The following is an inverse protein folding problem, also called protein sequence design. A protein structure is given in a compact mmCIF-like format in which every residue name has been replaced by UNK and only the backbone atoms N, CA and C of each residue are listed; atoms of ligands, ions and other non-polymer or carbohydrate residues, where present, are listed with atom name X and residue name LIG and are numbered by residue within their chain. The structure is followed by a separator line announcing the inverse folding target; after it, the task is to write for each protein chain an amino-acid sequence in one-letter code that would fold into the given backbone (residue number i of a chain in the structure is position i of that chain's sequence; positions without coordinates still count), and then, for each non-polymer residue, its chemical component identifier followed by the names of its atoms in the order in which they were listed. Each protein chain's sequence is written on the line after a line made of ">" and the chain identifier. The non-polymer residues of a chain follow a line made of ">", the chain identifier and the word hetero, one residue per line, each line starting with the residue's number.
data_IF_839626691074
#
_entry.id   IF_839626691074
#
_cell.length_a   1.000
_cell.length_b   1.000
_cell.length_c   1.000
_cell.angle_alpha   90.00
_cell.angle_beta   90.00
_cell.angle_gamma   90.00
#
_symmetry.space_group_name_H-M   'P 1'
#
loop_
_entity.id
_entity.type
_entity.pdbx_description
1 polymer ?
#
# COMPACT_ATOMS: atom_id res chain seq x y z
N UNK A 1 -20.98 11.70 -20.15
CA UNK A 1 -20.03 12.08 -19.94
C UNK A 1 -19.32 11.33 -18.39
N UNK A 2 -18.04 10.94 -18.42
CA UNK A 2 -17.68 9.94 -17.37
C UNK A 2 -17.28 10.92 -15.74
N UNK A 3 -18.37 10.40 -15.05
CA UNK A 3 -18.15 11.19 -13.53
C UNK A 3 -16.90 11.02 -13.28
N UNK A 4 -16.24 9.86 -13.26
CA UNK A 4 -15.09 9.22 -12.83
C UNK A 4 -13.89 8.75 -13.20
N UNK A 5 -12.86 8.77 -12.90
CA UNK A 5 -11.69 7.83 -13.42
C UNK A 5 -11.43 7.00 -12.02
N UNK A 6 -12.02 6.22 -11.78
CA UNK A 6 -11.87 4.55 -10.95
C UNK A 6 -10.57 3.44 -10.83
N UNK A 7 -10.40 4.44 -9.63
CA UNK A 7 -8.63 3.22 -9.02
C UNK A 7 -7.40 4.50 -9.42
N UNK A 8 -7.68 5.79 -10.05
CA UNK A 8 -6.77 6.91 -10.00
C UNK A 8 -6.49 7.58 -9.09
N UNK A 9 -5.38 8.30 -8.74
CA UNK A 9 -4.69 9.05 -7.48
C UNK A 9 -6.14 9.93 -7.05
N UNK A 10 -5.96 9.97 -5.55
CA UNK A 10 -6.80 11.13 -4.70
C UNK A 10 -7.38 11.96 -5.68
N UNK A 11 -8.53 13.07 -5.27
CA UNK A 11 -8.51 14.26 -5.67
C UNK A 11 -8.61 14.98 -4.29
N UNK A 12 -8.29 16.12 -3.87
CA UNK A 12 -8.29 16.83 -2.44
C UNK A 12 -9.62 17.70 -2.92
N UNK A 13 -10.82 17.38 -2.21
CA UNK A 13 -11.50 18.10 -1.94
C UNK A 13 -11.77 19.19 -1.01
N UNK A 14 -11.48 20.70 -0.94
CA UNK A 14 -11.11 21.49 -0.01
C UNK A 14 -11.98 22.40 0.76
N UNK A 15 -13.43 21.95 -0.09
CA UNK A 15 -14.89 22.81 0.52
C UNK A 15 -15.50 22.01 1.55
N UNK A 16 -14.87 20.89 1.60
CA UNK A 16 -15.26 19.66 2.83
C UNK A 16 -14.22 19.44 3.92
N UNK A 17 -13.40 20.08 4.37
CA UNK A 17 -12.56 20.08 4.96
C UNK A 17 -13.06 20.58 6.57
N UNK A 18 -13.67 19.62 7.49
CA UNK A 18 -13.59 19.65 8.50
C UNK A 18 -13.19 18.51 9.80
N UNK A 19 -12.39 19.01 10.85
CA UNK A 19 -12.12 18.20 11.72
C UNK A 19 -12.83 17.09 12.14
N UNK A 20 -12.12 15.72 12.28
CA UNK A 20 -13.15 14.83 12.45
C UNK A 20 -12.13 13.91 14.42
N UNK A 21 -13.09 13.47 14.38
CA UNK A 21 -12.77 12.80 16.27
C UNK A 21 -12.04 11.27 15.88
N UNK A 22 -12.62 10.67 15.13
CA UNK A 22 -11.35 9.17 14.47
C UNK A 22 -10.66 9.43 13.37
N UNK A 23 -9.52 10.33 13.38
CA UNK A 23 -9.22 10.82 12.53
C UNK A 23 -7.50 10.12 12.84
N UNK A 24 -6.59 9.73 11.82
CA UNK A 24 -5.67 8.87 11.68
C UNK A 24 -4.71 9.24 13.15
N UNK A 25 -3.90 10.49 13.54
CA UNK A 25 -3.63 10.27 14.78
C UNK A 25 -4.40 9.72 15.73
N UNK A 26 -5.52 9.63 15.99
CA UNK A 26 -6.65 8.95 16.68
C UNK A 26 -5.91 7.56 16.78
N UNK A 27 -6.40 6.98 16.05
CA UNK A 27 -6.52 5.73 15.20
C UNK A 27 -4.96 4.75 15.84
N UNK A 28 -3.89 5.85 15.47
CA UNK A 28 -2.70 5.33 15.76
C UNK A 28 -1.99 5.30 17.21
N UNK A 29 -2.90 6.15 18.14
CA UNK A 29 -2.73 6.98 19.39
C UNK A 29 -2.58 6.10 20.67
N UNK A 30 -2.29 4.57 20.34
CA UNK A 30 -2.01 3.43 20.91
C UNK A 30 -0.23 3.24 20.79
N UNK A 31 -0.07 3.67 19.87
CA UNK A 31 1.14 3.75 19.45
C UNK A 31 2.00 4.61 19.53
N UNK A 32 3.57 4.32 19.93
CA UNK A 32 4.80 5.68 19.20
C UNK A 32 4.56 5.93 17.84
N UNK A 33 4.89 6.79 17.27
CA UNK A 33 4.88 7.19 16.18
C UNK A 33 5.76 8.21 15.22
N UNK A 34 6.46 7.57 14.40
CA UNK A 34 7.26 8.92 14.12
C UNK A 34 6.54 8.99 12.17
N UNK A 35 6.25 9.93 11.47
CA UNK A 35 5.58 10.53 10.64
C UNK A 35 6.49 11.19 9.62
N UNK A 36 6.86 10.06 8.47
CA UNK A 36 7.78 10.79 7.64
C UNK A 36 7.42 10.71 6.03
N UNK A 37 7.42 11.78 5.51
CA UNK A 37 7.30 11.62 3.86
C UNK A 37 6.14 11.22 3.19
N UNK A 38 6.87 9.49 3.01
CA UNK A 38 7.17 8.43 2.63
C UNK A 38 7.38 7.31 3.01
N UNK A 39 6.55 5.99 2.86
CA UNK A 39 6.60 4.80 3.13
C UNK A 39 8.44 4.17 2.79
N UNK A 40 9.23 4.64 1.48
CA UNK A 40 10.20 4.26 1.08
C UNK A 40 10.82 5.30 2.23
N UNK A 41 10.77 6.50 3.00
CA UNK A 41 11.34 7.38 3.74
C UNK A 41 11.69 6.26 5.31
N UNK A 42 10.22 5.80 5.79
CA UNK A 42 10.18 4.70 6.86
C UNK A 42 11.54 3.71 6.52
N UNK A 43 11.36 3.09 5.41
CA UNK A 43 11.76 1.47 5.56
C UNK A 43 13.55 2.23 5.70
N UNK A 44 13.86 3.31 5.48
CA UNK A 44 15.40 3.82 4.95
C UNK A 44 15.54 4.13 6.22
N UNK A 45 14.92 4.86 7.32
CA UNK A 45 15.04 4.94 8.80
C UNK A 45 15.04 3.43 9.81
N UNK A 46 14.42 2.44 9.10
CA UNK A 46 14.21 1.03 9.59
C UNK A 46 15.63 0.46 9.44
N UNK A 47 16.63 0.80 8.10
CA UNK A 47 17.82 0.33 7.73
C UNK A 47 18.99 0.36 9.44
N UNK A 48 18.43 1.75 10.23
CA UNK A 48 19.43 1.78 10.90
C UNK A 48 19.55 0.70 12.24
N UNK A 49 18.13 -0.47 11.77
CA UNK A 49 17.78 -1.39 12.83
C UNK A 49 19.19 -3.06 12.53
N UNK A 50 19.67 -2.35 10.74
CA UNK A 50 19.61 -3.63 10.60
C UNK A 50 21.19 -3.23 9.76
N UNK A 51 22.21 -2.38 9.91
CA UNK A 51 23.55 -1.76 9.69
C UNK A 51 24.40 -3.35 9.66
N UNK A 52 25.10 -3.44 8.55
CA UNK A 52 25.68 -4.77 8.47
C UNK A 52 25.13 -5.96 8.56
N UNK A 53 23.89 -6.34 8.34
CA UNK A 53 23.41 -7.35 8.67
C UNK A 53 22.33 -7.58 7.79
N UNK A 54 22.01 -9.07 7.36
CA UNK A 54 20.60 -9.62 6.71
C UNK A 54 19.44 -9.25 7.39
N UNK A 55 18.59 -9.14 6.28
CA UNK A 55 17.23 -8.63 6.54
C UNK A 55 15.93 -9.59 5.62
N UNK A 56 15.44 -10.76 6.24
CA UNK A 56 14.24 -11.67 5.54
C UNK A 56 13.20 -10.60 5.19
N UNK A 57 13.06 -10.54 3.66
CA UNK A 57 12.19 -9.99 2.89
C UNK A 57 11.33 -10.87 1.87
N UNK A 58 10.08 -10.55 1.78
CA UNK A 58 9.49 -11.31 1.14
C UNK A 58 9.15 -11.04 -0.10
N UNK A 59 9.24 -11.59 -1.33
CA UNK A 59 9.94 -11.73 -2.15
C UNK A 59 8.40 -11.01 -3.53
N UNK A 60 7.38 -11.19 -3.04
CA UNK A 60 5.86 -10.93 -3.54
C UNK A 60 5.82 -9.66 -3.01
N UNK A 61 6.48 -8.27 -3.17
CA UNK A 61 6.88 -7.09 -2.55
C UNK A 61 7.21 -6.26 -3.98
N UNK A 62 6.97 -4.95 -3.13
CA UNK A 62 6.73 -3.04 -4.07
C UNK A 62 8.06 -3.19 -4.35
N UNK A 63 8.25 -2.55 -5.70
CA UNK A 63 9.86 -2.10 -6.12
C UNK A 63 10.62 -1.29 -4.68
N UNK A 64 9.60 -0.47 -4.37
CA UNK A 64 10.37 0.15 -3.03
C UNK A 64 10.39 -0.75 -2.27
N UNK A 65 10.11 -1.61 -2.11
CA UNK A 65 10.71 -2.47 -0.89
C UNK A 65 11.92 -3.13 -1.11
N UNK A 66 12.08 -3.78 -2.45
CA UNK A 66 12.63 -4.99 -3.25
C UNK A 66 13.90 -4.03 -3.42
N UNK A 67 14.16 -2.23 -3.73
CA UNK A 67 15.35 -1.94 -3.55
C UNK A 67 15.53 -0.63 -2.57
N UNK A 68 14.43 -0.82 -1.80
CA UNK A 68 14.04 0.89 -0.83
C UNK A 68 15.22 0.25 0.44
N UNK A 69 16.42 -0.34 0.71
CA UNK A 69 17.30 -0.79 1.15
C UNK A 69 18.49 0.13 1.23
N UNK A 70 18.93 0.60 2.01
CA UNK A 70 19.93 1.27 2.00
C UNK A 70 21.29 0.37 2.12
N UNK A 71 22.28 1.15 1.72
CA UNK A 71 23.86 0.57 1.64
C UNK A 71 24.13 -0.15 3.29
N UNK A 72 24.37 -1.31 3.52
CA UNK A 72 25.26 -1.74 4.62
C UNK A 72 23.54 -2.83 5.53
N UNK A 73 22.66 -2.73 4.37
CA UNK A 73 21.56 -3.80 4.84
C UNK A 73 21.30 -4.91 3.72
N UNK A 74 21.76 -5.60 3.98
CA UNK A 74 21.65 -7.16 2.51
C UNK A 74 20.11 -7.58 2.56
N UNK A 75 19.03 -7.59 1.51
CA UNK A 75 18.22 -8.00 1.56
C UNK A 75 18.32 -9.69 1.18
N UNK A 76 17.77 -10.95 2.35
CA UNK A 76 17.38 -11.91 1.50
C UNK A 76 15.83 -12.31 1.10
N UNK A 77 15.11 -12.44 -0.01
CA UNK A 77 14.08 -13.16 -0.42
C UNK A 77 13.47 -14.37 -0.41
N UNK A 78 12.34 -14.26 0.72
CA UNK A 78 11.94 -15.44 0.63
C UNK A 78 10.69 -15.78 0.39
N UNK A 79 9.79 -16.84 0.23
CA UNK A 79 9.00 -16.87 -1.03
C UNK A 79 7.65 -16.77 -0.07
N UNK A 80 6.74 -16.48 -0.61
CA UNK A 80 5.49 -16.29 -0.63
C UNK A 80 4.40 -17.29 -1.23
N UNK A 81 3.40 -18.02 -0.71
CA UNK A 81 2.12 -19.15 -1.53
C UNK A 81 1.38 -17.91 -2.40
N UNK A 82 0.44 -18.50 -3.04
CA UNK A 82 -0.34 -17.63 -3.90
C UNK A 82 -1.29 -17.21 -3.50
N UNK A 83 -1.41 -17.78 -2.35
CA UNK A 83 -2.74 -17.19 -0.94
C UNK A 83 -1.68 -16.27 -0.59
N UNK A 84 -0.71 -15.28 -1.00
CA UNK A 84 0.36 -14.72 -0.19
C UNK A 84 0.69 -15.03 1.84
N UNK A 85 0.01 -16.30 1.57
CA UNK A 85 0.63 -16.94 3.05
C UNK A 85 1.85 -17.19 3.30
N UNK A 86 3.13 -17.03 4.03
CA UNK A 86 4.34 -16.80 4.26
C UNK A 86 4.89 -18.58 4.16
N UNK A 87 5.39 -18.18 3.10
CA UNK A 87 6.64 -19.66 2.46
C UNK A 87 7.63 -19.88 4.04
N UNK A 88 7.34 -20.58 5.10
CA UNK A 88 7.99 -20.64 6.49
C UNK A 88 9.00 -21.81 6.02
N UNK A 89 8.99 -22.71 5.02
CA UNK A 89 10.18 -23.53 4.61
C UNK A 89 11.11 -22.66 4.09
N UNK A 90 11.22 -22.36 2.96
CA UNK A 90 11.88 -21.70 2.67
C UNK A 90 12.91 -20.19 3.35
N UNK A 91 11.39 -19.86 3.64
CA UNK A 91 12.09 -18.40 5.07
C UNK A 91 12.98 -19.39 6.29
N UNK A 92 12.65 -19.88 6.51
CA UNK A 92 13.41 -20.64 7.66
C UNK A 92 15.04 -21.27 7.23
N UNK A 93 14.95 -21.88 6.08
CA UNK A 93 16.17 -22.18 5.80
C UNK A 93 17.23 -20.96 4.91
N UNK A 94 16.73 -19.52 5.24
CA UNK A 94 17.20 -18.38 4.73
C UNK A 94 17.64 -17.55 5.75
N UNK A 95 17.47 -18.02 7.24
CA UNK A 95 18.29 -17.82 8.46
C UNK A 95 19.40 -18.11 8.59
N UNK A 96 20.09 -17.27 8.71
CA UNK A 96 21.73 -17.50 9.38
C UNK A 96 22.13 -16.46 9.88
N UNK A 97 23.80 -16.81 10.69
CA UNK A 97 23.87 -16.37 11.92
C UNK A 97 24.58 -14.39 11.38
N UNK A 98 23.90 -13.88 10.23
CA UNK A 98 23.91 -13.20 9.78
C UNK A 98 22.44 -12.23 9.98
N UNK A 99 21.52 -13.09 9.99
CA UNK A 99 20.28 -12.38 10.24
C UNK A 99 20.16 -11.73 11.12
N UNK A 100 19.29 -10.40 11.13
CA UNK A 100 18.73 -9.47 12.19
C UNK A 100 17.50 -9.62 11.87
N UNK A 101 16.56 -9.38 11.20
CA UNK A 101 15.24 -9.43 11.28
C UNK A 101 14.54 -10.26 9.98
N UNK A 102 13.15 -10.09 10.19
CA UNK A 102 12.19 -10.80 9.51
C UNK A 102 11.65 -9.38 8.86
N UNK A 103 11.22 -9.11 7.35
CA UNK A 103 9.88 -7.94 7.16
C UNK A 103 9.04 -8.67 6.75
N UNK A 104 7.97 -8.65 6.98
CA UNK A 104 6.75 -8.68 6.98
C UNK A 104 5.33 -8.37 6.10
N UNK A 105 4.68 -8.66 5.27
CA UNK A 105 3.88 -7.86 4.19
C UNK A 105 2.33 -8.61 4.40
N UNK A 106 1.74 -7.53 5.15
CA UNK A 106 -0.03 -7.75 5.43
C UNK A 106 -0.49 -7.34 3.99
N UNK A 107 -1.35 -7.88 3.63
CA UNK A 107 -1.36 -7.70 2.10
C UNK A 107 -2.86 -7.47 1.90
N UNK A 108 -3.51 -6.62 1.10
CA UNK A 108 -4.49 -5.77 0.41
C UNK A 108 -5.61 -5.54 1.91
N UNK A 109 -5.25 -5.71 3.00
CA UNK A 109 -6.16 -4.92 3.94
C UNK A 109 -6.40 -6.85 5.29
N UNK A 110 -5.45 -7.91 4.53
CA UNK A 110 -5.42 -8.80 5.29
C UNK A 110 -4.22 -8.99 6.44
N UNK A 111 -4.30 -8.89 7.83
CA UNK A 111 -3.40 -8.97 8.84
C UNK A 111 -2.79 -11.16 8.34
N UNK A 112 -1.26 -10.85 9.14
CA UNK A 112 -1.08 -12.61 9.30
C UNK A 112 -1.58 -13.33 10.15
N UNK A 113 -1.99 -14.03 9.75
CA UNK A 113 -2.92 -15.27 10.87
C UNK A 113 -2.22 -15.55 12.21
N UNK A 114 -3.07 -15.81 13.05
CA UNK A 114 -2.41 -16.07 14.54
C UNK A 114 -1.38 -17.00 14.53
N UNK A 115 -1.58 -18.12 13.94
CA UNK A 115 -0.41 -19.51 13.94
C UNK A 115 0.45 -19.01 12.95
N UNK A 116 0.63 -18.21 11.85
CA UNK A 116 1.79 -17.36 11.35
C UNK A 116 2.60 -16.49 12.10
N UNK A 117 1.65 -15.96 13.27
CA UNK A 117 2.25 -14.66 14.40
C UNK A 117 3.25 -15.96 15.37
N UNK A 118 2.31 -16.81 15.70
CA UNK A 118 3.16 -18.05 16.62
C UNK A 118 4.22 -18.22 16.49
N UNK A 119 4.02 -18.95 14.82
CA UNK A 119 5.58 -19.22 14.18
C UNK A 119 6.41 -18.18 14.17
N UNK A 120 6.42 -17.06 14.14
CA UNK A 120 6.88 -16.10 13.94
C UNK A 120 7.97 -15.48 15.33
N UNK A 121 7.32 -15.62 15.95
CA UNK A 121 7.01 -15.58 17.55
C UNK A 121 8.09 -16.77 18.35
N UNK A 122 7.91 -17.74 17.74
CA UNK A 122 9.15 -18.95 17.67
C UNK A 122 10.57 -18.39 17.42
N UNK A 123 10.24 -18.09 15.71
CA UNK A 123 11.67 -17.75 15.34
C UNK A 123 12.15 -16.34 15.91
N UNK A 124 11.65 -15.53 15.63
CA UNK A 124 12.51 -14.03 16.76
C UNK A 124 13.00 -14.44 18.14
N UNK A 125 12.15 -15.91 18.80
CA UNK A 125 12.74 -15.84 20.63
C UNK A 125 13.91 -16.49 19.99
N UNK A 126 14.07 -18.00 19.07
CA UNK A 126 14.83 -18.81 18.86
C UNK A 126 16.13 -17.74 18.26
N UNK A 127 16.14 -17.27 17.60
CA UNK A 127 17.51 -16.48 16.98
C UNK A 127 17.68 -14.95 17.38
N UNK A 128 16.74 -14.44 18.01
CA UNK A 128 16.51 -13.12 18.43
C UNK A 128 16.64 -12.16 17.75
N UNK A 129 15.74 -12.27 16.51
CA UNK A 129 15.33 -11.41 15.25
C UNK A 129 14.54 -10.52 15.60
N UNK A 130 14.14 -9.14 14.97
CA UNK A 130 13.47 -8.04 14.85
C UNK A 130 12.37 -8.11 13.40
N UNK A 131 11.07 -8.47 14.12
CA UNK A 131 10.22 -8.33 13.19
C UNK A 131 9.36 -6.78 12.66
N UNK A 132 9.66 -6.81 11.50
CA UNK A 132 8.78 -5.65 10.95
C UNK A 132 8.02 -5.49 10.39
N UNK A 133 6.46 -5.23 10.33
CA UNK A 133 5.15 -5.63 9.86
C UNK A 133 4.93 -4.10 8.92
N UNK A 134 4.93 -4.65 7.70
CA UNK A 134 4.50 -3.71 6.54
C UNK A 134 2.90 -3.53 6.50
N UNK A 135 2.25 -3.05 7.02
CA UNK A 135 1.05 -2.44 6.93
C UNK A 135 0.50 -1.53 6.49
N UNK A 136 1.28 -1.41 4.96
CA UNK A 136 0.92 -0.08 3.80
C UNK A 136 -0.24 -0.55 3.36
N UNK A 137 -0.88 -1.65 3.19
CA UNK A 137 -2.05 -2.36 2.55
C UNK A 137 -3.11 -2.52 3.59
N UNK A 138 -2.56 -2.13 4.86
CA UNK A 138 -3.87 -3.04 6.62
C UNK A 138 -3.33 -2.43 7.59
N UNK A 139 -2.76 -0.96 7.19
CA UNK A 139 -2.99 0.28 8.40
C UNK A 139 -4.19 0.04 9.54
N UNK A 140 -5.41 -0.35 8.92
CA UNK A 140 -6.44 0.19 9.37
C UNK A 140 -7.21 -1.70 9.50
N UNK A 141 -6.35 -2.45 9.81
CA UNK A 141 -7.21 -4.08 10.03
C UNK A 141 -6.92 -4.28 11.46
N UNK A 142 -6.77 -3.55 12.45
CA UNK A 142 -6.30 -4.03 14.00
C UNK A 142 -4.89 -3.52 14.06
N UNK A 143 -4.65 -4.51 15.37
CA UNK A 143 -3.54 -4.12 16.26
C UNK A 143 -2.07 -5.19 15.44
N UNK A 144 -1.11 -4.74 15.85
CA UNK A 144 0.42 -5.21 15.24
C UNK A 144 0.22 -6.51 15.83
N UNK A 145 0.28 -7.74 15.16
CA UNK A 145 0.44 -9.10 15.62
C UNK A 145 1.68 -9.54 16.44
N UNK A 146 3.33 -9.03 15.61
CA UNK A 146 4.09 -9.78 15.93
C UNK A 146 5.30 -8.73 15.94
N UNK A 147 4.75 -7.51 15.05
CA UNK A 147 6.11 -6.69 14.83
C UNK A 147 6.56 -6.06 16.18
N UNK A 148 7.75 -5.68 16.00
CA UNK A 148 8.93 -5.04 17.48
C UNK A 148 8.48 -3.47 16.45
N UNK A 149 8.25 -3.65 15.10
CA UNK A 149 8.19 -2.45 14.58
C UNK A 149 6.95 -2.33 13.26
N UNK A 150 6.48 -1.46 13.10
CA UNK A 150 5.36 -1.57 11.40
C UNK A 150 5.90 -0.36 10.88
N UNK A 151 5.64 -0.46 9.53
CA UNK A 151 5.69 0.50 8.59
C UNK A 151 4.68 1.09 7.58
N UNK A 152 3.78 2.18 7.40
CA UNK A 152 3.00 2.05 6.45
C UNK A 152 3.04 3.68 5.98
N UNK A 153 2.51 3.27 4.37
CA UNK A 153 2.61 4.14 3.60
C UNK A 153 1.01 4.56 3.07
N UNK A 154 0.97 5.40 4.06
CA UNK A 154 -0.73 5.82 4.81
C UNK A 154 -1.46 6.97 3.67
N UNK A 155 -0.28 7.74 3.25
CA UNK A 155 -0.87 8.83 1.82
C UNK A 155 -1.64 7.52 0.85
N UNK A 156 -1.71 6.27 0.76
CA UNK A 156 -2.52 5.65 -0.38
C UNK A 156 -3.57 4.90 0.36
N UNK A 157 -4.39 5.91 1.59
CA UNK A 157 -5.47 6.09 2.04
C UNK A 157 -6.60 6.99 1.89
N UNK A 158 -5.87 7.87 1.64
CA UNK A 158 -6.58 9.55 1.34
C UNK A 158 -6.21 10.27 1.07
N UNK A 159 -6.57 11.67 0.95
CA UNK A 159 -6.56 12.82 -0.17
C UNK A 159 -5.34 13.09 -0.07
N UNK A 160 -4.35 12.94 0.12
CA UNK A 160 -2.57 14.23 0.42
C UNK A 160 -1.62 13.80 -0.48
N UNK A 161 -0.80 14.76 -0.10
CA UNK A 161 0.26 14.75 -1.13
C UNK A 161 1.68 13.45 -0.74
N UNK A 162 1.57 13.44 0.61
CA UNK A 162 2.62 12.20 1.42
C UNK A 162 2.04 12.08 2.52
N UNK A 163 3.04 10.88 3.06
CA UNK A 163 2.15 10.31 4.76
C UNK A 163 3.34 9.24 4.43
N UNK A 164 4.09 8.83 5.62
CA UNK A 164 4.45 7.59 5.84
C UNK A 164 4.34 7.60 7.29
N UNK A 165 4.27 6.33 8.15
CA UNK A 165 4.43 5.97 9.58
C UNK A 165 5.45 5.05 9.83
N UNK A 166 6.44 5.27 10.80
CA UNK A 166 7.28 4.24 11.34
C UNK A 166 6.02 4.25 12.92
N UNK A 167 5.39 3.12 13.66
CA UNK A 167 4.69 3.09 14.70
C UNK A 167 5.42 1.41 15.33
N UNK A 168 5.29 1.77 16.66
CA UNK A 168 5.63 0.43 18.12
C UNK A 168 4.59 0.40 18.76
N UNK A 169 4.62 -0.53 19.80
CA UNK A 169 4.48 -0.73 20.60
C UNK A 169 5.48 0.12 21.84
N UNK A 170 6.51 -0.07 21.65
CA UNK A 170 7.92 0.03 22.29
C UNK A 170 8.20 1.50 21.93
N UNK A 171 9.66 2.04 22.39
CA UNK A 171 9.54 3.34 22.23
C UNK A 171 10.63 3.33 20.50
N UNK A 172 10.39 4.59 20.52
CA UNK A 172 11.25 4.44 19.10
C UNK A 172 12.80 5.66 19.14
N UNK A 173 12.91 5.56 20.42
CA UNK A 173 14.26 6.56 20.57
C UNK A 173 15.23 6.02 20.08
N UNK A 174 15.66 4.44 19.58
CA UNK A 174 16.72 3.97 18.69
C UNK A 174 16.69 4.62 17.41
N UNK A 175 15.63 5.09 16.88
CA UNK A 175 15.63 5.71 15.60
C UNK A 175 16.15 7.08 15.63
N UNK A 176 17.41 7.20 14.74
CA UNK A 176 17.66 8.82 14.51
C UNK A 176 17.21 9.47 13.15
N UNK A 177 16.34 10.42 13.97
CA UNK A 177 15.32 11.48 13.29
C UNK A 177 15.93 12.89 13.44
N UNK A 178 16.86 13.22 13.81
CA UNK A 178 17.53 14.40 14.27
C UNK A 178 18.17 15.52 13.41
N UNK A 179 17.78 16.31 12.57
CA UNK A 179 17.68 17.48 11.44
C UNK A 179 16.64 17.01 10.44
N UNK A 180 15.90 16.23 10.42
CA UNK A 180 14.67 16.03 9.89
C UNK A 180 13.92 17.55 9.38
N UNK A 181 13.65 17.62 8.15
CA UNK A 181 12.66 18.88 7.86
C UNK A 181 11.69 18.43 7.26
N UNK A 182 10.48 19.33 6.86
CA UNK A 182 9.04 19.08 6.85
C UNK A 182 9.27 19.61 5.39
N UNK A 183 9.74 19.95 4.81
CA UNK A 183 10.36 20.77 3.06
C UNK A 183 10.39 19.55 2.47
N UNK A 184 9.40 18.38 1.87
CA UNK A 184 9.16 17.52 0.96
C UNK A 184 9.34 17.41 -0.16
N UNK A 185 8.88 17.33 -0.85
CA UNK A 185 8.81 17.43 -2.93
C UNK A 185 7.82 16.92 -2.57
N UNK A 186 7.25 15.58 -1.97
CA UNK A 186 5.85 14.97 -2.29
C UNK A 186 4.77 16.47 -2.11
N UNK A 187 4.94 17.48 -1.40
CA UNK A 187 3.74 18.36 -1.71
C UNK A 187 3.27 18.79 -2.67
N UNK A 188 4.10 18.69 -4.54
CA UNK A 188 4.16 18.85 -5.91
C UNK A 188 2.42 18.08 -6.05
N UNK A 189 2.59 17.21 -5.26
CA UNK A 189 1.63 16.28 -5.78
C UNK A 189 0.07 16.69 -5.90
N UNK A 190 0.10 18.10 -4.44
CA UNK A 190 -1.35 18.66 -4.04
C UNK A 190 -1.73 19.37 -5.24
N UNK A 191 -1.11 19.98 -6.47
CA UNK A 191 -1.63 20.51 -7.36
C UNK A 191 -2.09 19.95 -8.45
N UNK A 192 -2.10 18.55 -9.17
CA UNK A 192 -2.66 17.67 -10.05
C UNK A 192 -3.88 16.86 -8.81
N UNK A 193 -4.05 16.90 -7.48
CA UNK A 193 -5.08 16.47 -6.45
C UNK A 193 -5.83 17.56 -6.72
N UNK A 194 -5.64 19.09 -6.29
CA UNK A 194 -6.67 19.87 -6.81
C UNK A 194 -7.71 20.26 -7.90
N UNK A 195 -6.52 20.25 -9.41
CA UNK A 195 -6.84 19.95 -10.33
C UNK A 195 -8.31 19.47 -10.96
N UNK A 196 -7.83 17.58 -10.30
CA UNK A 196 -8.58 16.96 -10.42
C UNK A 196 -10.05 17.36 -9.86
N UNK A 197 -9.82 17.42 -8.72
CA UNK A 197 -10.99 17.82 -7.83
C UNK A 197 -12.20 19.08 -8.68
N UNK A 198 -11.57 20.41 -8.98
CA UNK A 198 -12.27 21.04 -9.60
C UNK A 198 -12.52 20.48 -11.33
N UNK A 199 -11.84 19.75 -11.84
CA UNK A 199 -12.44 19.38 -12.86
C UNK A 199 -14.01 18.25 -12.70
N UNK A 200 -13.79 17.43 -11.71
CA UNK A 200 -14.97 16.60 -11.06
C UNK A 200 -16.18 17.40 -10.70
N UNK A 201 -15.55 18.66 -9.99
CA UNK A 201 -17.36 19.58 -9.56
C UNK A 201 -17.54 20.31 -10.77
N UNK A 202 -16.78 19.89 -12.07
CA UNK A 202 -17.66 20.56 -13.03
C UNK A 202 -16.81 22.78 -12.81
N UNK A 203 -15.62 22.90 -12.28
CA UNK A 203 -15.46 24.41 -11.38
C UNK A 203 -14.89 24.88 -12.96
N UNK A 204 -13.63 23.83 -13.62
CA UNK A 204 -12.63 24.34 -14.75
C UNK A 204 -13.19 23.44 -15.78
N UNK A 205 -13.56 23.88 -16.95
CA UNK A 205 -13.04 23.10 -18.31
C UNK A 205 -11.86 22.73 -18.63
N UNK A 206 -11.19 21.37 -18.20
CA UNK A 206 -9.81 21.77 -18.64
C UNK A 206 -10.07 19.62 -19.50
N UNK A 207 -8.67 19.76 -19.69
CA UNK A 207 -8.73 18.23 -20.58
C UNK A 207 -7.92 16.96 -19.39
N UNK A 208 -9.44 15.76 -19.01
CA UNK A 208 -8.94 14.96 -17.78
C UNK A 208 -7.52 14.19 -18.37
N UNK A 209 -7.15 13.91 -19.88
CA UNK A 209 -6.09 13.64 -20.20
C UNK A 209 -4.46 14.51 -19.57
N UNK A 210 -5.08 15.87 -19.73
CA UNK A 210 -3.67 16.55 -19.21
C UNK A 210 -3.50 16.38 -17.70
N UNK A 211 -4.60 16.18 -17.17
CA UNK A 211 -4.42 15.90 -15.31
C UNK A 211 -3.46 14.64 -15.01
N UNK A 212 -3.80 13.98 -16.22
CA UNK A 212 -3.70 12.27 -16.04
C UNK A 212 -1.77 12.44 -16.27
N UNK A 213 -1.76 13.50 -17.18
CA UNK A 213 -0.17 13.81 -17.10
C UNK A 213 0.76 14.96 -16.47
N UNK A 214 -0.02 15.26 -15.67
CA UNK A 214 0.75 15.96 -14.83
C UNK A 214 0.54 15.52 -13.22
N UNK A 215 0.13 14.51 -12.97
CA UNK A 215 0.11 13.05 -11.90
C UNK A 215 1.78 12.41 -12.26
N UNK A 216 1.69 12.10 -13.40
CA UNK A 216 2.78 11.26 -14.31
C UNK A 216 4.11 11.85 -14.46
N UNK A 217 3.93 13.29 -14.13
CA UNK A 217 5.29 14.33 -14.71
C UNK A 217 5.64 14.43 -12.93
N UNK A 218 4.89 14.50 -12.27
CA UNK A 218 5.05 14.56 -10.49
C UNK A 218 5.92 13.53 -10.11
N UNK A 219 4.90 12.18 -10.56
CA UNK A 219 5.30 11.24 -10.03
C UNK A 219 7.09 10.62 -10.84
N UNK A 220 6.93 11.04 -11.91
CA UNK A 220 8.74 10.83 -12.30
C UNK A 220 9.72 11.33 -11.99
N UNK A 221 9.55 12.95 -11.30
CA UNK A 221 10.28 14.25 -10.88
C UNK A 221 10.57 13.28 -8.79
N UNK A 222 9.65 12.89 -8.52
CA UNK A 222 9.44 12.56 -7.53
C UNK A 222 10.31 11.09 -6.91
N UNK A 223 10.19 9.83 -8.18
CA UNK A 223 10.86 8.86 -8.66
C UNK A 223 12.44 9.25 -8.84
N UNK A 224 12.69 9.97 -9.52
CA UNK A 224 14.27 10.23 -9.22
C UNK A 224 14.51 11.15 -8.11
N UNK A 225 14.07 11.63 -7.44
CA UNK A 225 14.19 12.54 -6.46
C UNK A 225 14.40 11.75 -4.60
N UNK A 226 13.63 10.11 -4.90
CA UNK A 226 13.53 9.14 -3.90
C UNK A 226 14.85 8.88 -3.75
N UNK A 227 15.66 8.45 -4.90
CA UNK A 227 16.69 8.18 -5.49
C UNK A 227 17.89 8.50 -4.45
N UNK A 228 17.59 9.90 -4.90
CA UNK A 228 18.88 10.47 -4.06
C UNK A 228 19.03 10.44 -2.38
N UNK A 229 18.24 9.58 -1.75
CA UNK A 229 18.70 9.52 -0.40
C UNK A 229 17.70 10.52 0.78
N UNK A 230 17.52 11.68 0.45
CA UNK A 230 17.01 12.50 1.14
C UNK A 230 15.43 11.96 2.24
N UNK A 231 15.56 12.05 3.47
CA UNK A 231 14.27 12.21 4.09
C UNK A 231 13.66 13.01 4.84
N UNK A 232 12.81 12.95 4.95
CA UNK A 232 11.86 14.44 5.39
C UNK A 232 10.97 13.80 6.20
N UNK A 233 10.18 14.96 7.52
CA UNK A 233 9.09 14.69 8.16
C UNK A 233 8.03 15.03 7.39
N UNK A 234 6.75 14.41 7.71
CA UNK A 234 5.62 14.82 6.97
C UNK A 234 5.38 15.90 6.77
N UNK A 235 4.90 16.65 6.13
CA UNK A 235 4.18 17.87 5.58
C UNK A 235 2.93 18.83 6.43
N UNK A 236 2.81 19.54 7.36
CA UNK A 236 1.83 19.76 8.30
C UNK A 236 0.51 20.22 7.37
N UNK A 237 0.42 20.62 6.35
CA UNK A 237 -0.84 20.54 5.50
C UNK A 237 -1.27 19.06 5.14
N UNK A 238 -0.25 18.02 5.11
CA UNK A 238 -0.58 16.61 5.35
C UNK A 238 -1.61 16.29 6.76
N UNK A 239 -0.76 16.90 7.85
CA UNK A 239 -1.49 16.46 8.75
C UNK A 239 -2.54 16.77 9.18
N UNK A 240 -3.18 18.62 8.64
CA UNK A 240 -4.39 18.84 8.64
C UNK A 240 -5.55 17.82 8.30
N UNK A 241 -5.22 17.61 7.03
CA UNK A 241 -6.16 16.63 6.05
C UNK A 241 -6.55 15.71 6.77
N UNK A 242 -5.20 14.91 7.38
CA UNK A 242 -5.62 13.50 8.35
C UNK A 242 -6.62 13.87 9.18
N UNK A 243 -6.40 14.82 9.76
CA UNK A 243 -7.27 15.54 10.77
C UNK A 243 -8.94 15.62 10.54
N UNK A 244 -9.05 16.06 8.97
CA UNK A 244 -10.13 16.55 8.30
C UNK A 244 -11.25 14.90 7.75
N UNK A 245 -10.30 13.74 8.03
CA UNK A 245 -11.01 12.05 7.48
C UNK A 245 -11.01 11.57 8.47
N UNK A 246 -12.55 10.90 8.54
CA UNK A 246 -12.81 9.87 9.95
C UNK A 246 -12.64 8.36 9.18
N UNK A 247 -11.90 7.84 9.78
CA UNK A 247 -11.09 6.47 9.79
C UNK A 247 -12.14 5.57 9.41
N UNK A 248 -13.06 5.85 10.78
CA UNK A 248 -14.15 4.97 10.92
C UNK A 248 -15.59 4.51 9.63
N UNK A 249 -15.67 5.97 9.00
CA UNK A 249 -16.34 6.24 7.60
C UNK A 249 -15.56 5.33 6.56
N UNK A 250 -14.45 5.63 6.65
CA UNK A 250 -13.43 4.87 5.35
C UNK A 250 -13.39 3.89 5.24
N UNK A 251 -13.64 2.88 6.48
CA UNK A 251 -12.99 1.59 7.00
C UNK A 251 -14.14 0.55 6.70
N UNK A 252 -15.78 1.66 7.03
CA UNK A 252 -16.60 1.07 6.60
C UNK A 252 -17.47 1.07 5.68
N UNK A 253 -16.86 2.32 4.71
CA UNK A 253 -17.28 1.97 2.75
C UNK A 253 -16.51 1.32 2.18
N UNK A 254 -15.01 1.06 2.57
CA UNK A 254 -14.41 0.16 1.66
C UNK A 254 -14.65 -1.22 2.29
N UNK A 255 -15.22 -1.76 3.35
CA UNK A 255 -15.72 -3.17 3.30
C UNK A 255 -17.03 -3.15 2.83
N UNK A 256 -18.30 -1.82 2.77
CA UNK A 256 -19.06 -2.16 2.40
C UNK A 256 -18.94 -2.67 0.75
N UNK A 257 -18.14 -1.49 -0.12
CA UNK A 257 -17.64 -1.88 -1.60
C UNK A 257 -17.30 -3.03 -1.66
N UNK A 258 -16.20 -3.92 -1.30
CA UNK A 258 -15.23 -4.66 -1.12
C UNK A 258 -16.58 -5.97 -0.95
N UNK A 259 -16.90 -6.18 -0.17
CA UNK A 259 -18.07 -7.36 0.37
C UNK A 259 -19.28 -7.29 -1.38
N UNK A 260 -19.49 -6.28 -1.32
CA UNK A 260 -20.55 -5.78 -2.62
C UNK A 260 -19.93 -6.23 -3.97
N UNK A 261 -19.10 -5.53 -4.34
CA UNK A 261 -18.48 -5.79 -5.88
C UNK A 261 -17.41 -7.17 -5.47
N UNK A 262 -17.27 -7.79 -4.56
CA UNK A 262 -16.73 -9.00 -4.87
C UNK A 262 -18.22 -10.03 -5.05
N UNK A 263 -19.08 -9.74 -4.56
CA UNK A 263 -20.49 -10.84 -4.86
C UNK A 263 -21.18 -10.72 -6.15
N UNK A 264 -20.61 -10.04 -6.95
CA UNK A 264 -21.38 -9.30 -8.08
C UNK A 264 -20.29 -9.60 -8.88
N UNK A 265 -19.21 -9.88 -8.84
CA UNK A 265 -18.09 -10.43 -10.19
C UNK A 265 -18.48 -11.61 -10.35
N UNK A 266 -18.56 -12.12 -11.55
CA UNK A 266 -18.81 -13.17 -12.31
C UNK A 266 -18.10 -13.64 -13.49
N UNK A 267 -17.07 -13.14 -13.64
CA UNK A 267 -16.23 -13.34 -14.78
C UNK A 267 -14.77 -14.36 -14.93
N UNK A 268 -15.14 -15.18 -15.99
CA UNK A 268 -14.42 -16.65 -16.34
C UNK A 268 -13.12 -16.51 -16.24
N UNK A 269 -12.47 -14.88 -16.10
CA UNK A 269 -11.11 -14.66 -16.49
C UNK A 269 -10.80 -14.74 -14.73
N UNK A 270 -11.67 -14.55 -13.82
CA UNK A 270 -10.99 -14.25 -12.64
C UNK A 270 -11.24 -15.14 -11.33
N UNK A 271 -10.11 -15.30 -10.36
CA UNK A 271 -10.21 -16.10 -9.28
C UNK A 271 -9.49 -15.02 -8.01
N UNK A 272 -10.24 -15.23 -6.93
CA UNK A 272 -9.70 -14.62 -5.60
C UNK A 272 -8.55 -14.96 -5.54
N UNK A 273 -7.57 -13.83 -4.93
CA UNK A 273 -6.17 -13.89 -4.51
C UNK A 273 -6.50 -14.90 -2.82
N UNK A 274 -7.33 -13.64 -2.14
CA UNK A 274 -7.33 -13.98 -1.10
C UNK A 274 -8.90 -14.19 -0.75
N UNK A 275 -8.86 -14.91 0.90
CA UNK A 275 -10.30 -15.30 0.98
C UNK A 275 -11.09 -13.67 1.57
N UNK A 276 -12.18 -13.85 1.80
CA UNK A 276 -13.29 -13.12 2.56
C UNK A 276 -12.35 -12.52 3.49
N UNK A 277 -12.58 -10.98 3.70
CA UNK A 277 -11.65 -10.48 5.02
C UNK A 277 -12.67 -10.99 6.59
N UNK A 278 -11.83 -11.25 7.53
CA UNK A 278 -11.96 -11.20 8.60
C UNK A 278 -12.62 -9.97 9.43
N UNK A 279 -13.76 -9.88 10.53
CA UNK A 279 -13.93 -9.19 11.47
C UNK A 279 -13.06 -8.29 11.45
N UNK A 280 -13.35 -7.06 11.18
CA UNK A 280 -12.35 -5.87 11.56
C UNK A 280 -11.17 -5.55 10.47
N UNK A 281 -11.00 -6.55 9.81
CA UNK A 281 -10.19 -6.16 8.89
C UNK A 281 -10.82 -5.02 7.77
N UNK A 282 -9.80 -3.93 7.49
CA UNK A 282 -10.07 -2.84 6.71
C UNK A 282 -9.21 -3.43 4.80
N UNK A 283 -10.06 -3.58 3.76
CA UNK A 283 -9.41 -3.79 2.97
C UNK A 283 -8.91 -2.56 1.74
N UNK A 284 -7.96 -3.24 1.41
CA UNK A 284 -6.93 -1.87 0.62
C UNK A 284 -7.43 -1.79 -0.88
N UNK A 285 -8.11 -2.90 -1.33
CA UNK A 285 -8.26 -3.06 -2.69
C UNK A 285 -8.45 -4.71 -2.86
N UNK A 286 -9.76 -5.71 -3.85
CA UNK A 286 -9.91 -6.23 -4.27
C UNK A 286 -8.77 -7.21 -5.07
N UNK A 287 -7.96 -7.69 -4.68
CA UNK A 287 -7.00 -8.54 -5.58
C UNK A 287 -7.41 -9.77 -6.18
N UNK A 288 -7.47 -9.84 -7.44
CA UNK A 288 -8.00 -10.96 -8.37
C UNK A 288 -6.66 -11.64 -9.03
N UNK A 289 -6.64 -13.11 -8.90
CA UNK A 289 -5.95 -13.59 -10.12
C UNK A 289 -6.33 -13.50 -11.52
N UNK A 290 -5.86 -12.62 -12.58
CA UNK A 290 -6.22 -13.06 -14.18
C UNK A 290 -5.49 -13.73 -14.86
N UNK A 291 -5.96 -14.53 -15.50
CA UNK A 291 -5.35 -15.85 -16.55
C UNK A 291 -5.27 -14.42 -17.61
N UNK A 292 -5.85 -13.59 -18.10
CA UNK A 292 -5.64 -12.04 -19.24
C UNK A 292 -5.46 -10.93 -18.90
N UNK A 293 -4.95 -10.71 -17.84
CA UNK A 293 -4.74 -9.91 -17.00
C UNK A 293 -4.42 -8.12 -18.08
N UNK A 294 -3.12 -8.45 -19.05
CA UNK A 294 -3.04 -7.28 -19.56
C UNK A 294 -3.97 -6.49 -20.71
N UNK A 295 -4.85 -7.73 -21.09
CA UNK A 295 -5.92 -7.35 -22.02
C UNK A 295 -7.68 -7.10 -21.70
N UNK A 296 -7.64 -7.14 -20.47
CA UNK A 296 -8.38 -7.22 -19.59
C UNK A 296 -8.43 -6.04 -18.75
N UNK A 297 -6.83 -5.32 -18.31
CA UNK A 297 -7.26 -3.89 -17.80
C UNK A 297 -7.26 -3.11 -18.98
N UNK A 298 -6.58 -3.00 -20.18
CA UNK A 298 -6.21 -2.47 -21.22
C UNK A 298 -8.20 -1.93 -21.99
N UNK A 299 -9.12 -2.98 -21.83
CA UNK A 299 -9.98 -2.79 -22.05
C UNK A 299 -10.67 -2.19 -20.68
N UNK A 300 -10.39 -2.11 -19.78
CA UNK A 300 -11.08 -1.69 -18.65
C UNK A 300 -10.51 0.17 -18.89
N UNK A 301 -8.94 0.18 -19.14
CA UNK A 301 -8.79 1.31 -19.08
C UNK A 301 -9.38 2.53 -19.85
N UNK A 302 -9.01 1.84 -21.31
CA UNK A 302 -8.69 2.48 -22.94
C UNK A 302 -11.39 2.81 -22.79
N UNK A 303 -11.44 1.86 -22.45
CA UNK A 303 -13.05 1.43 -22.94
C UNK A 303 -13.85 1.97 -21.73
N UNK A 304 -13.65 1.72 -20.33
CA UNK A 304 -14.46 2.03 -19.26
C UNK A 304 -13.81 3.23 -17.97
N UNK A 305 -12.98 3.74 -18.55
CA UNK A 305 -12.14 4.24 -17.50
C UNK A 305 -11.85 4.15 -16.01
N UNK A 306 -11.70 2.87 -15.70
CA UNK A 306 -11.39 2.42 -14.75
C UNK A 306 -9.73 1.72 -14.93
N UNK A 307 -9.52 2.10 -13.85
CA UNK A 307 -7.42 1.74 -13.77
C UNK A 307 -7.33 0.47 -12.59
N UNK A 308 -7.30 -0.42 -12.97
CA UNK A 308 -6.98 -1.68 -12.11
C UNK A 308 -5.86 -1.41 -11.83
N UNK A 309 -5.10 -1.66 -9.95
CA UNK A 309 -3.68 -1.21 -10.18
C UNK A 309 -3.48 -3.25 -10.10
N UNK A 310 -2.19 -2.82 -10.50
CA UNK A 310 -1.20 -4.12 -10.88
C UNK A 310 0.17 -4.06 -9.68
N UNK A 311 -0.43 -4.55 -8.49
CA UNK A 311 0.36 -4.88 -7.33
C UNK A 311 1.03 -6.17 -7.13
N UNK A 312 2.18 -7.10 -7.44
CA UNK A 312 3.24 -5.82 -8.84
C UNK A 312 4.04 -6.30 -9.30
N UNK A 313 4.57 -5.98 -10.48
CA UNK A 313 5.01 -6.95 -11.60
C UNK A 313 6.16 -7.08 -11.42
N UNK A 314 6.49 -8.22 -10.18
CA UNK A 314 7.48 -8.71 -9.82
C UNK A 314 8.32 -9.43 -10.54
N UNK A 315 7.80 -9.96 -11.74
CA UNK A 315 8.23 -10.84 -13.30
C UNK A 315 9.15 -10.00 -13.84
N UNK A 316 9.08 -8.18 -13.31
CA UNK A 316 10.34 -7.62 -13.73
C UNK A 316 11.46 -6.75 -12.94
N UNK A 317 11.57 -7.95 -11.91
CA UNK A 317 12.16 -7.36 -10.49
C UNK A 317 13.16 -8.59 -10.40
N UNK A 318 14.89 -8.06 -10.88
CA UNK A 318 15.30 -8.80 -11.39
C UNK A 318 15.67 -9.80 -9.85
N UNK A 319 15.88 -9.28 -8.92
CA UNK A 319 16.14 -9.84 -7.31
C UNK A 319 14.99 -10.90 -7.11
N UNK A 320 13.99 -10.82 -7.32
CA UNK A 320 12.77 -11.81 -7.12
C UNK A 320 12.34 -12.81 -8.04
N UNK A 321 12.58 -12.44 -9.48
CA UNK A 321 12.20 -12.67 -10.72
C UNK A 321 11.59 -14.43 -10.47
N UNK A 322 12.97 -14.97 -10.12
CA UNK A 322 13.31 -16.66 -9.92
C UNK A 322 12.98 -17.07 -9.02
N UNK A 323 12.29 -16.50 -7.66
CA UNK A 323 12.06 -17.13 -6.45
C UNK A 323 10.69 -17.75 -6.97
N UNK A 324 10.42 -18.97 -6.47
CA UNK A 324 9.28 -19.91 -6.66
C UNK A 324 8.38 -19.15 -7.88
N UNK A 325 7.01 -19.20 -7.35
CA UNK A 325 6.05 -18.93 -8.60
C UNK A 325 5.96 -17.12 -8.28
N UNK A 326 6.73 -16.70 -7.39
CA UNK A 326 6.67 -14.98 -7.80
C UNK A 326 6.76 -14.29 -8.64
N UNK A 327 7.21 -14.85 -10.17
CA UNK A 327 6.76 -13.86 -11.38
C UNK A 327 5.41 -14.70 -12.07
N UNK A 328 5.39 -15.64 -11.78
CA UNK A 328 4.00 -16.10 -12.05
C UNK A 328 2.52 -14.88 -11.65
N UNK A 329 2.81 -14.73 -10.49
CA UNK A 329 1.95 -14.02 -9.52
C UNK A 329 2.00 -12.83 -10.39
N UNK A 330 3.12 -11.71 -9.88
CA UNK A 330 3.21 -10.37 -11.15
C UNK A 330 2.83 -10.62 -12.02
N UNK A 331 2.14 -11.55 -12.87
CA UNK A 331 2.06 -11.51 -14.16
C UNK A 331 0.47 -11.51 -14.24
N UNK A 332 -0.06 -12.30 -12.96
CA UNK A 332 -1.68 -12.99 -13.02
C UNK A 332 -1.95 -11.79 -12.30
N UNK A 333 -1.80 -11.21 -11.15
CA UNK A 333 -2.60 -10.27 -9.62
C UNK A 333 -2.94 -9.04 -10.60
N UNK A 334 -3.99 -8.45 -10.60
CA UNK A 334 -4.68 -7.10 -10.69
C UNK A 334 -5.80 -7.14 -9.31
N UNK A 335 -5.82 -5.93 -9.30
CA UNK A 335 -6.57 -5.48 -7.73
C UNK A 335 -7.52 -4.25 -8.34
N UNK A 336 -8.51 -4.34 -8.41
CA UNK A 336 -9.78 -3.79 -8.19
C UNK A 336 -9.66 -2.38 -6.92
N UNK A 337 -10.46 -1.22 -7.17
CA UNK A 337 -10.59 -0.29 -6.88
C UNK A 337 -12.23 -0.31 -5.71
N UNK A 338 -11.94 -0.05 -4.58
CA UNK A 338 -12.94 -0.56 -3.44
C UNK A 338 -13.39 0.73 -2.78
N UNK A 339 -12.29 1.86 -2.80
CA UNK A 339 -11.86 2.98 -1.95
C UNK A 339 -12.73 3.68 -1.48
N UNK A 340 -12.82 4.53 -0.78
CA UNK A 340 -14.27 5.70 0.03
C UNK A 340 -14.82 6.62 -0.38
N UNK A 341 -14.51 6.54 -1.92
CA UNK A 341 -14.80 7.69 -2.56
C UNK A 341 -16.29 7.00 -3.83
N UNK A 342 -15.81 5.57 -3.25
CA UNK A 342 -17.20 5.16 -3.91
C UNK A 342 -18.34 4.73 -4.07
N UNK A 343 -19.27 4.62 -4.45
CA UNK A 343 -20.89 4.60 -3.84
C UNK A 343 -21.12 2.58 -4.48
N UNK A 344 -22.30 2.75 -4.07
CA UNK A 344 -23.20 1.33 -4.94
C UNK A 344 -23.15 1.04 -6.15
N UNK A 345 -23.87 2.46 -6.79
CA UNK A 345 -23.85 2.91 -8.09
C UNK A 345 -22.74 2.60 -8.82
N UNK A 346 -21.21 3.44 -8.57
CA UNK A 346 -20.13 2.95 -8.53
C UNK A 346 -19.77 1.51 -8.66
N UNK A 347 -19.83 0.71 -7.69
CA UNK A 347 -19.30 -0.63 -7.72
C UNK A 347 -20.37 -1.46 -8.51
N UNK A 348 -21.49 -1.47 -8.91
CA UNK A 348 -22.55 -1.91 -10.22
C UNK A 348 -21.56 -1.45 -11.33
N UNK A 349 -21.30 -0.34 -11.61
CA UNK A 349 -20.69 -0.11 -12.75
C UNK A 349 -19.34 -0.67 -13.40
N UNK A 350 -18.84 -1.24 -12.26
CA UNK A 350 -17.13 -1.97 -12.30
C UNK A 350 -17.58 -3.27 -12.44
N UNK A 351 -18.70 -3.93 -11.76
CA UNK A 351 -18.96 -4.92 -11.88
C UNK A 351 -19.62 -5.63 -13.21
N UNK A 352 -20.27 -4.52 -13.68
CA UNK A 352 -21.04 -4.77 -15.39
C UNK A 352 -19.88 -4.57 -16.16
N UNK A 353 -18.87 -3.52 -15.97
CA UNK A 353 -17.71 -3.31 -17.24
C UNK A 353 -16.63 -4.82 -17.22
N UNK A 354 -16.32 -5.52 -15.66
CA UNK A 354 -15.74 -6.23 -15.45
C UNK A 354 -16.03 -7.51 -16.39
N UNK A 355 -17.28 -7.84 -15.91
CA UNK A 355 -18.16 -9.15 -16.40
C UNK A 355 -18.78 -8.84 -17.87
N UNK A 356 -18.35 -7.89 -18.64
CA UNK A 356 -18.86 -8.00 -19.71
C UNK A 356 -17.59 -8.08 -20.75
N UNK A 357 -16.28 -7.78 -20.30
CA UNK A 357 -14.93 -8.03 -20.98
C UNK A 357 -15.21 -9.69 -21.26
N UNK A 358 -14.61 -9.75 -22.65
CA UNK A 358 -14.44 -10.95 -22.93
C UNK A 358 -12.94 -10.66 -24.38
N UNK A 359 -12.82 -11.87 -24.36
CA UNK A 359 -11.54 -12.20 -25.01
C UNK A 359 -11.36 -12.29 -26.61
#
# INVERSE_FOLDING_TARGET
>A
MVKCTYGYDFNIDVEDLSLKADHVFEYLRPYNCIYLDSGRSCIKILCQLFAGRELLVPAFSCFSVIYGFTEGVKPVFYNVHEDLTIDFEDLEKKITAATAGIYVTNYFGHMISEEDAERLAGLKAQYGLIVVEDNTQSVFSGDLKIGDYAVASIRKWFPVPDGGVIYSKNSLATLDIRGLRRESKQIRKLYPQIMKSMLLREVIDFPAAQIAEMFAEVERELDAYSDNGEIFLMNEFTEFIYRCNSVGDMIKKRQENEKYLRACLNSPYLRPVLPKLNEGECPFNLPMYCTCRDQMRDYLVETCSIYPSVLWRTHRYDPVNGIGNIAEMGRQIMSFPIDQRYDKEDMDFLAEAINEFRL
#
